data_IF_485794947552
#
_entry.id   IF_485794947552
#
_cell.length_a   1.000
_cell.length_b   1.000
_cell.length_c   1.000
_cell.angle_alpha   90.00
_cell.angle_beta   90.00
_cell.angle_gamma   90.00
#
_symmetry.space_group_name_H-M   'P 1'
#
loop_
_entity.id
_entity.type
_entity.pdbx_description
1 polymer ?
#
# COMPACT_ATOMS: atom_id res chain seq x y z
N UNK A 1 -8.01 15.28 10.30
CA UNK A 1 -6.39 14.47 10.08
C UNK A 1 -5.40 15.14 10.89
N UNK A 2 -4.92 13.74 11.27
CA UNK A 2 -3.99 14.39 12.65
C UNK A 2 -3.09 15.44 11.66
N UNK A 3 -2.79 16.82 12.41
CA UNK A 3 -1.83 17.55 11.84
C UNK A 3 -0.35 17.50 11.51
N UNK A 4 0.31 17.41 10.36
CA UNK A 4 1.42 16.63 10.12
C UNK A 4 1.88 17.81 10.02
N UNK A 5 2.85 18.23 11.25
CA UNK A 5 4.22 19.14 11.73
C UNK A 5 5.22 18.34 10.42
N UNK A 6 5.08 18.82 9.34
CA UNK A 6 6.51 18.77 8.34
C UNK A 6 7.71 19.08 9.27
N UNK A 7 8.53 17.70 8.85
CA UNK A 7 10.03 17.78 10.02
C UNK A 7 10.60 18.48 9.79
N UNK A 8 10.52 19.61 10.91
CA UNK A 8 11.57 20.89 11.13
C UNK A 8 12.97 20.50 10.91
N UNK A 9 12.71 19.60 11.07
CA UNK A 9 14.74 18.52 10.87
C UNK A 9 15.11 17.60 9.70
N UNK A 10 16.55 17.72 9.28
CA UNK A 10 16.84 16.74 8.58
C UNK A 10 16.77 15.63 9.01
N UNK A 11 15.74 13.71 8.35
CA UNK A 11 16.11 13.18 9.44
C UNK A 11 17.51 12.99 9.78
N UNK A 12 17.64 11.92 11.06
CA UNK A 12 19.23 11.70 10.88
C UNK A 12 19.57 10.09 10.01
N UNK A 13 20.78 10.15 10.00
CA UNK A 13 21.08 9.11 9.29
C UNK A 13 20.92 7.71 9.78
N UNK A 14 20.52 6.94 9.13
CA UNK A 14 19.97 5.59 8.81
C UNK A 14 20.82 4.83 8.12
N UNK A 15 21.65 4.26 8.53
CA UNK A 15 22.46 3.31 7.38
C UNK A 15 21.80 1.73 7.54
N UNK A 16 21.21 1.50 8.00
CA UNK A 16 20.49 0.30 8.08
C UNK A 16 18.87 0.20 7.33
N UNK A 17 18.82 1.44 6.85
CA UNK A 17 17.45 1.69 6.42
C UNK A 17 17.95 1.90 5.03
N UNK A 18 19.12 2.64 4.52
CA UNK A 18 19.88 2.97 3.56
C UNK A 18 20.22 1.54 2.83
N UNK A 19 20.56 0.84 3.45
CA UNK A 19 20.98 -1.01 3.22
C UNK A 19 19.82 -1.41 2.53
N UNK A 20 18.27 -1.60 3.39
CA UNK A 20 17.58 -2.01 2.77
C UNK A 20 16.49 -1.58 1.84
N UNK A 21 17.05 0.04 1.56
CA UNK A 21 16.11 0.57 0.59
C UNK A 21 17.17 -0.01 -0.64
N UNK A 22 18.62 0.06 -0.47
CA UNK A 22 19.39 -0.46 -2.08
C UNK A 22 18.73 -1.80 -2.05
N UNK A 23 19.06 -2.78 -1.05
CA UNK A 23 18.36 -3.88 -1.56
C UNK A 23 16.78 -3.76 -2.10
N UNK A 24 16.23 -3.28 -1.68
CA UNK A 24 14.87 -3.28 -2.16
C UNK A 24 14.19 -2.77 -3.31
N UNK A 25 15.34 -1.58 -3.94
CA UNK A 25 15.31 -1.33 -5.33
C UNK A 25 15.56 -2.35 -6.66
N UNK A 26 16.21 -3.25 -6.22
CA UNK A 26 17.35 -4.37 -7.01
C UNK A 26 15.73 -5.25 -6.93
N UNK A 27 15.00 -5.63 -6.07
CA UNK A 27 13.84 -6.70 -6.12
C UNK A 27 12.95 -6.74 -7.13
N UNK A 28 12.75 -8.24 -7.81
CA UNK A 28 12.05 -8.09 -8.93
C UNK A 28 10.43 -8.65 -8.08
N UNK A 29 9.58 -7.72 -8.72
CA UNK A 29 8.35 -7.93 -8.26
C UNK A 29 7.22 -8.29 -9.44
N UNK A 30 6.85 -9.43 -8.93
CA UNK A 30 5.96 -10.75 -9.95
C UNK A 30 4.58 -9.92 -9.47
N UNK A 31 3.86 -10.13 -10.96
CA UNK A 31 1.73 -10.06 -10.17
C UNK A 31 1.72 -10.45 -9.52
N UNK A 32 1.60 -11.83 -9.53
CA UNK A 32 1.51 -12.13 -8.24
C UNK A 32 1.51 -12.10 -7.11
N UNK A 33 3.11 -11.31 -6.28
CA UNK A 33 3.45 -11.12 -5.00
C UNK A 33 2.20 -9.50 -5.02
N UNK A 34 2.59 -8.45 -6.25
CA UNK A 34 1.49 -7.19 -6.42
C UNK A 34 0.29 -7.34 -5.75
N UNK A 35 -0.44 -8.53 -6.37
CA UNK A 35 -1.64 -8.69 -6.24
C UNK A 35 -2.13 -9.18 -4.65
N UNK A 36 -1.17 -10.46 -4.01
CA UNK A 36 -1.25 -11.03 -2.80
C UNK A 36 -0.78 -9.02 -1.49
N UNK A 37 0.38 -8.64 -2.13
CA UNK A 37 0.66 -7.46 -1.24
C UNK A 37 -0.93 -6.77 -1.05
N UNK A 38 -1.48 -6.22 -2.64
CA UNK A 38 -2.45 -5.20 -2.72
C UNK A 38 -3.66 -6.11 -1.59
N UNK A 39 -3.88 -7.59 -1.78
CA UNK A 39 -5.12 -7.95 -0.86
C UNK A 39 -4.80 -7.25 0.71
N UNK A 40 -3.44 -7.91 0.94
CA UNK A 40 -2.69 -8.07 2.41
C UNK A 40 -2.54 -6.20 2.85
N UNK A 41 -2.65 -5.50 1.92
CA UNK A 41 -3.13 -3.86 2.40
C UNK A 41 -4.72 -3.57 2.43
N UNK A 42 -5.31 -3.97 1.62
CA UNK A 42 -7.01 -3.74 1.89
C UNK A 42 -7.22 -4.19 3.53
N UNK A 43 -6.74 -5.91 3.50
CA UNK A 43 -7.73 -6.27 4.77
C UNK A 43 -6.47 -5.48 6.01
N UNK A 44 -5.27 -5.38 6.09
CA UNK A 44 -5.00 -4.61 7.29
C UNK A 44 -5.13 -3.47 7.76
N UNK A 45 -5.81 -2.37 6.40
CA UNK A 45 -6.74 -1.57 6.22
C UNK A 45 -7.94 -1.40 6.34
N UNK A 46 -8.59 -2.16 6.79
CA UNK A 46 -9.64 -3.06 6.47
C UNK A 46 -10.59 -2.36 7.90
N UNK A 47 -10.91 -1.44 7.87
CA UNK A 47 -12.53 -0.41 9.13
C UNK A 47 -13.02 -1.73 10.01
N UNK A 48 -12.81 -1.26 11.54
CA UNK A 48 -13.57 -2.33 12.39
C UNK A 48 -14.81 -2.15 12.19
N UNK A 49 -15.13 -3.93 12.42
CA UNK A 49 -16.38 -3.93 12.27
C UNK A 49 -16.93 -3.91 10.50
N UNK A 50 -16.19 -3.67 9.55
CA UNK A 50 -16.05 -4.40 8.50
C UNK A 50 -16.34 -5.21 8.59
N UNK A 51 -17.04 -5.81 6.92
CA UNK A 51 -16.81 -7.53 6.53
C UNK A 51 -15.74 -7.59 5.86
N UNK A 52 -14.78 -7.14 5.67
CA UNK A 52 -13.77 -7.28 4.62
C UNK A 52 -12.52 -8.58 5.34
N UNK A 53 -12.65 -9.68 4.65
CA UNK A 53 -11.51 -10.63 4.80
C UNK A 53 -10.42 -10.49 4.07
N UNK A 54 -9.08 -11.16 3.98
CA UNK A 54 -8.13 -11.39 3.43
C UNK A 54 -8.74 -11.69 1.97
N UNK A 55 -9.27 -13.00 2.07
CA UNK A 55 -9.81 -13.75 0.69
C UNK A 55 -10.84 -13.12 0.03
N UNK A 56 -12.18 -12.21 0.76
CA UNK A 56 -12.57 -11.32 -0.30
C UNK A 56 -11.38 -9.95 -0.97
N UNK A 57 -10.74 -9.83 -0.24
CA UNK A 57 -9.63 -8.56 -0.86
C UNK A 57 -9.09 -9.69 -1.85
N UNK A 58 -8.57 -10.41 -1.94
CA UNK A 58 -7.77 -11.31 -3.13
C UNK A 58 -8.87 -11.60 -4.03
N UNK A 59 -10.03 -11.60 -4.01
CA UNK A 59 -11.03 -11.65 -5.28
C UNK A 59 -11.21 -10.79 -5.91
N UNK A 60 -10.62 -9.43 -5.13
CA UNK A 60 -10.95 -8.31 -5.72
C UNK A 60 -10.24 -7.08 -6.21
N UNK A 61 -8.82 -7.53 -5.96
CA UNK A 61 -7.89 -7.03 -6.29
C UNK A 61 -7.54 -6.51 -7.62
N UNK A 62 -8.08 -7.33 -8.57
CA UNK A 62 -7.47 -7.52 -9.96
C UNK A 62 -8.87 -6.56 -10.66
N UNK A 63 -9.73 -6.58 -9.52
CA UNK A 63 -10.97 -6.04 -10.24
C UNK A 63 -11.14 -4.21 -10.57
N UNK A 64 -10.73 -4.08 -11.20
CA UNK A 64 -10.43 -2.16 -11.10
C UNK A 64 -12.12 -1.68 -12.06
N UNK A 65 -12.70 -0.82 -11.86
CA UNK A 65 -13.49 -0.27 -12.84
C UNK A 65 -13.06 1.10 -12.26
N UNK A 66 -12.53 1.71 -13.90
CA UNK A 66 -12.85 3.31 -14.16
C UNK A 66 -14.04 2.99 -14.90
N UNK A 67 -14.84 4.17 -14.15
CA UNK A 67 -16.50 4.41 -14.67
C UNK A 67 -16.15 6.22 -14.83
N UNK A 68 -15.82 6.66 -16.37
CA UNK A 68 -16.31 8.10 -16.10
C UNK A 68 -16.51 8.60 -15.55
N UNK A 69 -16.74 9.58 -14.77
CA UNK A 69 -17.82 10.75 -14.20
C UNK A 69 -17.94 11.84 -15.40
N UNK A 70 -19.12 11.66 -16.28
CA UNK A 70 -19.62 12.64 -17.03
C UNK A 70 -19.62 13.69 -15.93
N UNK A 71 -18.78 14.58 -16.43
CA UNK A 71 -19.04 16.00 -15.85
C UNK A 71 -19.66 16.45 -16.40
N UNK A 72 -20.89 17.43 -16.43
CA UNK A 72 -22.20 18.33 -16.61
C UNK A 72 -21.23 19.44 -16.18
#
# INVERSE_FOLDING_TARGET
MAERKSALNRAPPRPDLEKLLERAKTAQITEAMLREQRASFVYGNAPKGSRITKASAMSAVDRVRVTSLDIE
#
